data_IF_477161330088
#
_entry.id   IF_477161330088
#
_cell.length_a   1.000
_cell.length_b   1.000
_cell.length_c   1.000
_cell.angle_alpha   90.00
_cell.angle_beta   90.00
_cell.angle_gamma   90.00
#
_symmetry.space_group_name_H-M   'P 1'
#
loop_
_entity.id
_entity.type
_entity.pdbx_description
1 polymer ?
#
# COMPACT_ATOMS: atom_id res chain seq x y z
N UNK A 1 -23.94 8.43 62.08
CA UNK A 1 -23.34 9.55 61.02
C UNK A 1 -21.48 8.64 60.49
N UNK A 2 -20.24 8.62 61.80
CA UNK A 2 -19.40 8.12 61.15
C UNK A 2 -19.41 7.33 60.67
N UNK A 3 -20.03 5.59 60.58
CA UNK A 3 -20.20 4.58 59.80
C UNK A 3 -20.42 5.15 58.51
N UNK A 4 -21.28 5.67 58.21
CA UNK A 4 -22.06 6.03 56.71
C UNK A 4 -21.01 6.44 55.73
N UNK A 5 -20.41 7.85 56.97
CA UNK A 5 -19.12 8.84 55.84
C UNK A 5 -17.68 7.98 55.69
N UNK A 6 -17.57 7.14 56.14
CA UNK A 6 -16.23 6.04 56.49
C UNK A 6 -16.61 4.77 54.95
N UNK A 7 -17.94 4.00 54.46
CA UNK A 7 -18.46 3.54 53.70
C UNK A 7 -18.21 4.45 52.42
N UNK A 8 -19.01 5.85 52.75
CA UNK A 8 -19.01 6.79 51.37
C UNK A 8 -18.04 7.50 50.75
N UNK A 9 -16.64 7.35 51.68
CA UNK A 9 -15.47 7.35 51.20
C UNK A 9 -14.98 6.34 50.68
N UNK A 10 -15.33 4.89 51.06
CA UNK A 10 -14.46 3.98 50.44
C UNK A 10 -15.19 3.69 49.29
N UNK A 11 -16.39 3.56 49.00
CA UNK A 11 -17.23 3.81 47.83
C UNK A 11 -16.75 4.57 46.59
N UNK A 12 -16.54 5.54 46.93
CA UNK A 12 -15.41 6.97 46.27
C UNK A 12 -14.37 6.27 46.04
N UNK A 13 -13.25 5.78 46.22
CA UNK A 13 -11.94 5.54 46.66
C UNK A 13 -12.16 4.96 45.50
N UNK A 14 -12.90 3.67 45.99
CA UNK A 14 -13.21 2.21 44.77
C UNK A 14 -13.85 2.48 43.26
N UNK A 15 -14.51 3.45 43.31
CA UNK A 15 -15.25 4.32 41.96
C UNK A 15 -13.80 4.89 41.50
N UNK A 16 -13.24 5.47 41.49
CA UNK A 16 -12.36 5.99 41.06
C UNK A 16 -10.60 5.03 40.96
N UNK A 17 -10.54 4.19 41.77
CA UNK A 17 -9.75 3.18 41.42
C UNK A 17 -10.11 2.59 40.57
N UNK A 18 -11.12 1.51 40.24
CA UNK A 18 -11.77 1.31 38.71
C UNK A 18 -11.90 2.02 37.71
N UNK A 19 -12.23 3.06 38.25
CA UNK A 19 -12.30 4.58 36.89
C UNK A 19 -10.77 4.28 35.94
N UNK A 20 -9.99 4.67 36.65
CA UNK A 20 -8.16 4.74 36.63
C UNK A 20 -8.00 3.12 35.75
N UNK A 21 -8.32 2.07 36.88
CA UNK A 21 -8.01 1.12 36.14
C UNK A 21 -8.26 0.70 34.66
N UNK A 22 -9.55 1.12 34.04
CA UNK A 22 -10.29 0.90 33.58
C UNK A 22 -10.22 1.73 31.77
N UNK A 23 -9.81 3.26 32.19
CA UNK A 23 -9.09 3.83 31.50
C UNK A 23 -7.78 3.47 31.17
N UNK A 24 -7.18 3.17 32.16
CA UNK A 24 -5.92 2.38 31.86
C UNK A 24 -5.57 1.76 30.79
N UNK A 25 -6.53 0.38 30.61
CA UNK A 25 -6.92 -0.55 29.83
C UNK A 25 -7.06 -0.51 28.56
N UNK A 26 -8.30 0.32 28.93
CA UNK A 26 -8.86 0.94 27.90
C UNK A 26 -7.48 1.64 26.48
N UNK A 27 -6.64 2.55 27.26
CA UNK A 27 -5.59 3.20 26.33
C UNK A 27 -4.51 2.17 26.21
N UNK A 28 -4.15 1.48 26.93
CA UNK A 28 -2.89 0.07 26.72
C UNK A 28 -3.74 -0.68 26.04
N UNK A 29 -4.87 -0.91 25.46
CA UNK A 29 -5.39 -1.79 25.10
C UNK A 29 -5.65 -1.63 22.93
N UNK A 30 -5.84 0.03 23.32
CA UNK A 30 -5.75 0.90 21.94
C UNK A 30 -4.49 1.14 21.39
N UNK A 31 -3.59 1.26 22.45
CA UNK A 31 -2.48 1.33 21.58
C UNK A 31 -1.77 0.69 21.17
N UNK A 32 -1.57 -0.86 22.32
CA UNK A 32 -1.14 -2.13 21.35
C UNK A 32 -1.99 -2.80 20.53
N UNK A 33 -3.03 -3.16 20.12
CA UNK A 33 -3.86 -3.43 18.91
C UNK A 33 -3.87 -2.05 17.90
N UNK A 34 -3.34 -0.75 18.01
CA UNK A 34 -3.67 -0.10 17.13
C UNK A 34 -2.04 -0.28 16.42
N UNK A 35 -0.72 -0.53 17.25
CA UNK A 35 0.52 -0.95 16.64
C UNK A 35 0.41 -1.94 16.19
N UNK A 36 -0.14 -3.17 16.50
CA UNK A 36 -0.11 -4.21 16.20
C UNK A 36 -0.22 -4.49 14.41
N UNK A 37 -1.99 -3.55 14.19
CA UNK A 37 -2.38 -3.43 13.21
C UNK A 37 -1.68 -2.28 12.32
N UNK A 38 -1.09 -1.50 12.63
CA UNK A 38 0.13 -0.57 11.65
C UNK A 38 1.10 -1.65 11.07
N UNK A 39 2.03 -2.18 12.38
CA UNK A 39 3.18 -3.69 11.69
C UNK A 39 2.63 -4.49 11.13
N UNK A 40 1.41 -5.14 10.78
CA UNK A 40 0.89 -6.18 9.78
C UNK A 40 0.13 -5.62 9.09
N UNK A 41 0.10 -3.91 8.81
CA UNK A 41 -0.57 -3.26 7.03
C UNK A 41 1.22 -3.29 6.58
N UNK A 42 2.20 -2.51 7.47
CA UNK A 42 3.23 -2.34 6.92
C UNK A 42 4.52 -3.55 6.45
N UNK A 43 4.05 -4.77 6.94
CA UNK A 43 4.49 -6.00 6.41
C UNK A 43 3.94 -6.77 5.36
N UNK A 44 2.34 -5.92 5.01
CA UNK A 44 1.39 -6.50 4.30
C UNK A 44 1.94 -5.97 3.12
N UNK A 45 2.23 -4.34 3.19
CA UNK A 45 2.27 -3.21 1.78
C UNK A 45 4.12 -3.04 1.87
N UNK A 46 4.90 -3.74 2.11
CA UNK A 46 6.01 -4.06 1.98
C UNK A 46 6.05 -5.43 0.63
N UNK A 47 5.56 -5.97 0.97
CA UNK A 47 5.60 -7.51 -0.24
C UNK A 47 4.41 -7.20 -1.23
N UNK A 48 3.11 -6.34 -0.74
CA UNK A 48 2.39 -6.01 -2.22
C UNK A 48 3.14 -5.07 -3.00
N UNK A 49 4.01 -4.05 -2.32
CA UNK A 49 4.62 -3.52 -3.13
C UNK A 49 5.57 -2.83 -3.98
N UNK A 50 6.31 -4.81 -3.24
CA UNK A 50 7.56 -5.22 -4.22
C UNK A 50 6.99 -6.03 -5.29
N UNK A 51 5.43 -6.79 -5.17
CA UNK A 51 4.97 -6.91 -6.45
C UNK A 51 4.16 -6.07 -7.50
N UNK A 52 3.98 -5.30 -7.27
CA UNK A 52 3.29 -4.38 -8.04
C UNK A 52 3.99 -3.49 -8.48
N UNK A 53 5.51 -3.35 -7.97
CA UNK A 53 6.56 -2.45 -8.76
C UNK A 53 7.23 -3.31 -9.85
N UNK A 54 7.31 -4.73 -9.70
CA UNK A 54 8.08 -5.79 -10.15
C UNK A 54 7.80 -5.84 -11.80
N UNK A 55 6.67 -5.57 -12.45
CA UNK A 55 6.40 -5.67 -13.93
C UNK A 55 6.09 -4.01 -14.51
N UNK A 56 6.42 -3.28 -14.01
CA UNK A 56 6.92 -1.37 -14.59
C UNK A 56 8.57 -1.93 -14.10
N UNK A 57 9.43 -2.07 -13.59
CA UNK A 57 10.52 -2.82 -13.55
C UNK A 57 11.58 -3.49 -14.01
N UNK A 58 10.08 -4.80 -14.62
CA UNK A 58 10.85 -5.96 -16.23
C UNK A 58 10.39 -4.55 -17.50
N UNK A 59 9.43 -3.90 -17.33
CA UNK A 59 8.85 -2.94 -18.53
C UNK A 59 10.21 -1.93 -18.92
N UNK A 60 11.06 -1.44 -17.91
CA UNK A 60 11.87 -0.26 -17.78
C UNK A 60 13.36 -1.26 -18.37
N UNK A 61 12.89 -2.42 -17.54
CA UNK A 61 14.35 -3.36 -18.50
C UNK A 61 14.63 -3.75 -19.24
N UNK A 62 13.18 -3.99 -20.04
CA UNK A 62 12.83 -4.68 -21.51
C UNK A 62 13.06 -3.16 -22.89
N UNK A 63 13.00 -2.22 -22.23
CA UNK A 63 13.06 -0.60 -22.78
C UNK A 63 14.83 -0.08 -23.05
N UNK A 64 15.19 -0.28 -21.79
CA UNK A 64 16.91 -0.05 -21.89
C UNK A 64 17.41 -1.22 -22.70
N UNK A 65 16.85 -2.14 -22.55
CA UNK A 65 17.83 -3.10 -23.22
C UNK A 65 17.36 -3.35 -24.67
N UNK A 66 16.20 -3.11 -25.25
CA UNK A 66 15.64 -2.64 -26.48
C UNK A 66 16.10 -1.50 -27.19
N UNK A 67 16.80 -0.28 -26.23
CA UNK A 67 17.11 1.37 -26.33
C UNK A 67 19.16 0.68 -27.23
N UNK A 68 19.61 0.03 -25.93
CA UNK A 68 20.79 -0.54 -26.44
C UNK A 68 21.27 -1.63 -27.53
N UNK A 69 20.08 -2.36 -27.85
CA UNK A 69 20.13 -3.11 -28.94
C UNK A 69 19.73 -2.40 -30.54
N UNK A 70 18.84 -1.34 -30.17
CA UNK A 70 18.57 -0.42 -31.48
C UNK A 70 19.63 0.04 -31.92
N UNK A 71 20.20 0.70 -31.14
CA UNK A 71 21.54 1.94 -30.68
C UNK A 71 22.81 0.97 -31.69
N UNK A 72 22.92 -0.60 -31.08
CA UNK A 72 24.06 -1.35 -31.82
C UNK A 72 23.75 -1.75 -33.09
N UNK A 73 22.72 -1.90 -33.35
CA UNK A 73 21.76 -2.23 -34.87
C UNK A 73 22.42 -1.47 -35.73
N UNK A 74 21.71 -0.22 -35.46
CA UNK A 74 21.51 1.21 -36.00
C UNK A 74 22.92 1.79 -36.37
N UNK A 75 23.84 1.39 -35.73
CA UNK A 75 25.23 1.42 -35.75
C UNK A 75 25.72 0.70 -36.97
N UNK A 76 25.20 -0.38 -37.53
CA UNK A 76 26.15 -1.49 -38.08
C UNK A 76 25.27 -1.53 -39.23
N UNK A 77 23.96 -1.57 -39.25
CA UNK A 77 23.41 -1.66 -40.27
C UNK A 77 23.66 -0.10 -41.43
N UNK A 78 24.58 -0.63 -42.72
CA UNK A 78 24.30 -0.11 -44.07
C UNK A 78 23.02 0.68 -44.52
N UNK A 79 23.22 1.36 -44.93
CA UNK A 79 21.83 2.31 -45.35
C UNK A 79 21.02 1.34 -46.86
N UNK A 80 22.19 1.53 -47.69
CA UNK A 80 22.24 0.34 -49.39
C UNK A 80 21.91 -0.77 -48.84
N UNK A 81 22.26 -1.47 -47.91
CA UNK A 81 22.19 -3.14 -47.96
C UNK A 81 20.46 -3.31 -47.85
N UNK A 82 20.07 -2.57 -46.90
CA UNK A 82 18.80 -2.33 -46.22
C UNK A 82 17.38 -2.29 -47.24
N UNK A 83 17.77 -1.65 -48.45
CA UNK A 83 16.51 -1.32 -49.18
C UNK A 83 15.99 -2.57 -50.16
N UNK A 84 16.25 -3.31 -50.26
CA UNK A 84 15.28 -4.75 -50.68
C UNK A 84 14.74 -5.42 -49.66
N UNK A 85 15.71 -5.38 -48.49
CA UNK A 85 15.15 -6.21 -46.96
C UNK A 85 13.48 -5.50 -46.93
N UNK A 86 13.95 -3.73 -46.72
CA UNK A 86 12.80 -3.31 -46.28
C UNK A 86 11.91 -3.55 -47.01
N UNK A 87 12.45 -3.46 -48.62
CA UNK A 87 10.73 -3.39 -49.45
C UNK A 87 10.06 -4.75 -49.63
N UNK A 88 11.01 -5.70 -49.36
CA UNK A 88 10.25 -7.31 -48.97
C UNK A 88 9.62 -7.36 -48.01
N UNK A 89 9.48 -6.66 -46.77
CA UNK A 89 9.22 -6.66 -45.43
C UNK A 89 7.85 -5.71 -45.58
N UNK A 90 7.47 -4.49 -45.81
CA UNK A 90 7.12 -3.51 -46.11
C UNK A 90 6.50 -2.69 -47.84
N UNK A 91 5.58 -3.14 -47.98
CA UNK A 91 5.88 -3.17 -49.24
C UNK A 91 4.53 -1.49 -49.10
N UNK A 92 4.99 -0.84 -50.44
CA UNK A 92 3.90 0.01 -50.99
C UNK A 92 2.46 -0.58 -50.28
N UNK A 93 1.56 0.49 -49.94
CA UNK A 93 0.36 0.17 -49.87
C UNK A 93 -0.84 0.75 -50.95
N UNK A 94 -0.28 1.41 -51.54
CA UNK A 94 -1.16 2.11 -52.31
C UNK A 94 -1.98 3.39 -52.66
N UNK A 95 -1.64 4.15 -50.79
CA UNK A 95 -2.24 5.28 -50.28
C UNK A 95 -1.18 6.40 -50.15
N UNK A 96 -0.09 6.04 -50.41
CA UNK A 96 1.12 6.96 -50.07
C UNK A 96 1.77 6.14 -48.46
N UNK A 97 1.23 5.41 -47.88
CA UNK A 97 1.49 4.52 -46.91
C UNK A 97 2.42 3.18 -47.37
N UNK A 98 3.34 2.40 -46.56
CA UNK A 98 3.49 1.26 -46.18
C UNK A 98 3.00 0.28 -44.82
N UNK A 99 2.88 -0.71 -45.51
CA UNK A 99 2.19 -1.78 -44.39
C UNK A 99 2.95 -3.12 -44.42
N UNK A 100 3.07 -3.73 -43.43
CA UNK A 100 3.68 -5.12 -42.93
C UNK A 100 3.32 -6.26 -44.03
N UNK A 101 4.18 -6.67 -45.11
CA UNK A 101 3.45 -7.97 -45.50
C UNK A 101 2.83 -9.04 -44.83
N UNK A 102 1.87 -9.64 -45.14
CA UNK A 102 1.21 -10.31 -44.41
C UNK A 102 1.43 -11.71 -43.61
N UNK A 103 2.41 -12.12 -43.91
CA UNK A 103 3.47 -13.13 -43.81
C UNK A 103 4.50 -12.61 -42.59
N UNK A 104 4.10 -11.41 -42.46
CA UNK A 104 5.11 -11.00 -41.30
C UNK A 104 4.40 -11.50 -39.59
N UNK A 105 3.07 -11.36 -39.89
CA UNK A 105 2.13 -11.66 -38.80
C UNK A 105 2.37 -13.10 -38.61
N UNK A 106 1.80 -13.84 -39.65
CA UNK A 106 1.50 -15.30 -39.99
C UNK A 106 1.97 -16.37 -39.78
N UNK A 107 3.58 -15.62 -39.73
CA UNK A 107 4.63 -16.89 -40.34
C UNK A 107 5.44 -16.78 -41.23
N UNK A 108 6.63 -16.45 -41.27
CA UNK A 108 7.41 -16.31 -42.05
C UNK A 108 9.27 -16.56 -41.70
N UNK A 109 9.58 -17.94 -42.66
CA UNK A 109 10.96 -18.52 -42.20
C UNK A 109 11.45 -17.19 -43.29
N UNK A 110 12.75 -16.78 -42.03
CA UNK A 110 14.07 -16.31 -42.76
C UNK A 110 15.19 -16.53 -43.03
N UNK A 111 16.44 -16.02 -43.58
CA UNK A 111 17.73 -17.28 -43.98
C UNK A 111 18.03 -17.48 -42.42
N UNK A 112 18.85 -18.57 -42.60
CA UNK A 112 19.84 -18.76 -41.55
C UNK A 112 18.95 -19.86 -40.12
N UNK A 113 17.74 -19.82 -40.59
CA UNK A 113 16.88 -20.65 -39.34
C UNK A 113 16.15 -20.04 -38.68
N UNK A 114 15.96 -18.53 -38.87
CA UNK A 114 15.15 -17.91 -38.11
C UNK A 114 13.40 -17.17 -38.90
N UNK A 115 12.78 -16.78 -38.03
CA UNK A 115 11.91 -16.56 -37.88
C UNK A 115 10.82 -15.07 -37.48
N UNK A 116 10.01 -15.50 -38.14
CA UNK A 116 8.88 -14.16 -37.57
C UNK A 116 7.33 -14.28 -37.86
N UNK A 117 6.77 -13.70 -36.90
CA UNK A 117 5.24 -14.12 -36.94
C UNK A 117 4.75 -12.86 -36.10
N UNK A 118 3.62 -12.71 -35.51
CA UNK A 118 3.18 -11.66 -34.72
C UNK A 118 3.42 -10.50 -34.95
N UNK A 119 3.74 -10.24 -35.78
CA UNK A 119 4.52 -8.78 -36.54
C UNK A 119 3.62 -7.86 -37.13
N UNK A 120 2.69 -6.65 -36.85
CA UNK A 120 2.04 -5.75 -38.03
C UNK A 120 3.00 -4.31 -37.65
N UNK A 121 2.79 -3.40 -38.72
CA UNK A 121 3.40 -2.73 -39.32
C UNK A 121 2.26 -1.46 -40.00
N UNK A 122 2.47 -0.09 -39.90
CA UNK A 122 2.03 1.16 -40.38
C UNK A 122 2.70 1.82 -40.37
N UNK A 123 3.57 2.51 -41.66
CA UNK A 123 4.08 3.97 -41.97
C UNK A 123 3.55 4.72 -42.28
N UNK A 124 3.01 5.99 -42.20
CA UNK A 124 2.78 7.17 -42.40
C UNK A 124 3.78 7.51 -43.43
N UNK A 125 3.60 8.15 -44.89
CA UNK A 125 4.57 8.50 -45.48
C UNK A 125 5.66 8.03 -46.29
N UNK A 126 4.92 6.57 -46.12
CA UNK A 126 6.10 5.11 -46.06
C UNK A 126 6.63 4.98 -47.79
N UNK A 127 5.99 6.12 -48.49
CA UNK A 127 6.59 5.48 -50.00
C UNK A 127 7.71 6.78 -50.04
N UNK A 128 8.10 8.02 -49.32
CA UNK A 128 8.88 8.63 -49.43
C UNK A 128 9.97 8.56 -47.95
N UNK A 129 10.33 7.78 -47.43
CA UNK A 129 11.20 7.49 -46.65
C UNK A 129 12.49 7.23 -47.23
N UNK A 130 13.84 8.57 -46.77
CA UNK A 130 14.73 8.33 -46.91
C UNK A 130 15.47 7.01 -46.55
N UNK A 131 16.29 6.60 -46.85
CA UNK A 131 17.10 5.33 -46.60
C UNK A 131 17.91 5.38 -45.10
N UNK A 132 18.06 6.80 -44.70
CA UNK A 132 18.32 6.67 -43.48
C UNK A 132 17.30 6.55 -42.53
N UNK A 133 16.14 6.64 -42.51
CA UNK A 133 14.80 6.93 -41.70
C UNK A 133 13.93 5.23 -41.98
N UNK A 134 14.81 4.55 -43.53
CA UNK A 134 14.34 2.89 -43.58
C UNK A 134 15.52 2.25 -42.61
N UNK A 135 16.66 2.94 -42.83
CA UNK A 135 17.78 2.14 -41.96
C UNK A 135 17.37 2.22 -40.24
N UNK A 136 16.79 3.33 -39.96
CA UNK A 136 16.10 3.63 -38.35
C UNK A 136 15.17 2.36 -37.80
N UNK A 137 13.96 2.28 -39.20
CA UNK A 137 12.80 1.71 -39.34
C UNK A 137 13.14 0.04 -38.87
N UNK A 138 14.23 -0.17 -39.50
CA UNK A 138 14.73 -1.69 -39.70
C UNK A 138 16.06 -1.90 -38.73
N UNK A 139 16.57 -1.42 -38.16
CA UNK A 139 16.90 -1.18 -36.83
C UNK A 139 16.09 -1.07 -35.50
N UNK A 140 14.49 -0.78 -35.90
CA UNK A 140 13.87 -0.72 -34.93
C UNK A 140 12.86 -2.13 -34.62
N UNK A 141 12.47 -2.85 -36.06
CA UNK A 141 12.44 -3.93 -36.59
C UNK A 141 12.79 -5.02 -35.73
N UNK A 142 14.15 -5.03 -35.80
CA UNK A 142 14.70 -6.43 -35.58
C UNK A 142 14.78 -6.52 -33.83
N UNK A 143 14.75 -5.18 -33.67
CA UNK A 143 14.47 -5.12 -31.91
C UNK A 143 13.31 -5.62 -31.72
N UNK A 144 12.32 -5.54 -31.79
CA UNK A 144 10.76 -5.14 -32.20
C UNK A 144 10.27 -6.58 -32.40
N UNK A 145 10.99 -7.37 -33.28
CA UNK A 145 10.95 -9.06 -33.58
C UNK A 145 11.60 -9.86 -32.63
N UNK A 146 12.98 -9.40 -32.55
CA UNK A 146 14.07 -10.57 -31.06
C UNK A 146 13.37 -10.09 -29.93
N UNK A 147 12.87 -9.16 -29.26
CA UNK A 147 12.91 -8.81 -28.04
C UNK A 147 11.23 -9.22 -27.78
N UNK A 148 10.60 -9.20 -28.62
CA UNK A 148 8.90 -9.05 -28.67
C UNK A 148 8.88 -10.86 -28.61
N UNK A 149 9.37 -11.70 -29.24
CA UNK A 149 9.75 -13.11 -28.91
C UNK A 149 10.31 -13.75 -27.75
N UNK A 150 11.08 -12.92 -27.15
CA UNK A 150 11.88 -13.22 -25.95
C UNK A 150 11.13 -12.93 -24.83
N UNK A 151 10.14 -11.96 -25.30
CA UNK A 151 9.19 -11.44 -23.83
C UNK A 151 7.98 -12.08 -24.08
N UNK A 152 7.18 -13.16 -25.05
CA UNK A 152 6.13 -14.00 -25.38
C UNK A 152 5.09 -13.84 -23.77
N UNK A 153 4.03 -13.45 -23.58
CA UNK A 153 3.60 -13.65 -22.36
C UNK A 153 3.36 -13.16 -21.12
N UNK A 154 4.28 -12.08 -21.48
CA UNK A 154 4.94 -11.14 -20.49
C UNK A 154 4.09 -10.05 -20.78
N UNK A 155 4.23 -9.55 -21.76
CA UNK A 155 3.46 -7.75 -22.16
C UNK A 155 2.38 -8.17 -23.14
N UNK A 156 1.26 -7.40 -23.24
CA UNK A 156 0.51 -7.50 -24.37
C UNK A 156 0.97 -7.38 -26.03
N UNK A 157 1.78 -6.44 -25.82
CA UNK A 157 2.90 -5.98 -26.93
C UNK A 157 3.89 -5.27 -26.58
N UNK A 158 5.15 -5.41 -27.87
CA UNK A 158 5.87 -4.38 -27.67
C UNK A 158 6.06 -3.81 -29.33
N UNK A 159 6.36 -2.28 -28.77
CA UNK A 159 6.23 -1.40 -30.61
C UNK A 159 7.48 -0.59 -30.86
N UNK A 160 7.89 -0.38 -31.65
CA UNK A 160 8.68 0.71 -32.16
C UNK A 160 8.01 1.89 -32.64
N UNK A 161 7.81 3.09 -32.59
CA UNK A 161 7.18 4.61 -33.35
C UNK A 161 7.87 5.89 -33.37
N UNK A 162 8.44 6.13 -34.45
CA UNK A 162 9.05 7.25 -35.09
C UNK A 162 8.03 8.71 -34.80
N UNK A 163 8.58 9.48 -34.49
CA UNK A 163 7.83 11.14 -34.54
C UNK A 163 7.01 11.01 -35.82
N UNK A 164 7.46 10.66 -37.08
CA UNK A 164 6.68 10.79 -38.30
C UNK A 164 5.44 9.79 -38.67
N UNK A 165 4.95 9.18 -37.74
CA UNK A 165 3.49 8.31 -37.48
C UNK A 165 3.98 6.98 -38.33
N UNK A 166 5.03 6.61 -37.61
CA UNK A 166 5.27 5.04 -38.11
C UNK A 166 5.68 4.40 -37.20
N UNK A 167 5.21 2.89 -36.64
CA UNK A 167 5.03 2.05 -35.88
C UNK A 167 5.22 0.80 -36.49
N UNK A 168 6.22 0.14 -35.82
CA UNK A 168 6.10 -1.57 -35.95
C UNK A 168 5.74 -1.78 -34.52
N UNK A 169 4.84 -3.26 -34.64
CA UNK A 169 4.19 -3.61 -33.58
C UNK A 169 4.22 -5.23 -33.14
N UNK A 170 5.07 -6.01 -32.58
CA UNK A 170 4.83 -7.63 -31.93
C UNK A 170 4.10 -7.37 -31.08
N UNK A 171 2.61 -8.54 -31.48
CA UNK A 171 1.60 -8.67 -30.26
C UNK A 171 0.65 -9.66 -30.96
N UNK A 172 1.44 -11.10 -31.32
CA UNK A 172 1.16 -12.25 -31.69
C UNK A 172 -0.72 -12.89 -31.16
N UNK A 173 -0.59 -12.40 -30.09
CA UNK A 173 -1.75 -13.31 -29.06
C UNK A 173 -3.07 -12.14 -29.05
N UNK A 174 -3.09 -10.94 -30.41
CA UNK A 174 -3.75 -10.35 -30.21
C UNK A 174 -5.28 -10.53 -31.07
N UNK A 175 -6.33 -10.91 -30.61
CA UNK A 175 -7.44 -11.75 -31.29
C UNK A 175 -7.79 -10.67 -32.74
N UNK A 176 -7.61 -9.14 -32.99
CA UNK A 176 -7.61 -8.45 -34.27
C UNK A 176 -6.21 -8.61 -35.16
N UNK A 177 -5.28 -9.86 -34.40
CA UNK A 177 -4.39 -10.08 -35.69
C UNK A 177 -3.86 -8.21 -36.48
N UNK A 178 -3.53 -7.38 -35.08
CA UNK A 178 -2.96 -6.12 -35.79
C UNK A 178 -3.56 -5.54 -37.06
N UNK A 179 -4.79 -5.80 -37.56
CA UNK A 179 -5.69 -5.47 -38.76
C UNK A 179 -6.08 -4.22 -38.62
N UNK A 180 -6.08 -3.50 -37.64
CA UNK A 180 -6.19 -2.17 -37.75
C UNK A 180 -4.91 -0.94 -38.90
N UNK A 181 -3.82 -1.52 -38.01
CA UNK A 181 -2.86 -0.92 -38.50
C UNK A 181 -2.11 -1.68 -39.72
N UNK A 182 -2.21 -2.88 -40.38
CA UNK A 182 -1.79 -3.54 -41.48
C UNK A 182 -2.82 -3.11 -41.91
N UNK A 183 -4.13 -2.83 -42.06
CA UNK A 183 -5.04 -2.93 -43.60
C UNK A 183 -6.27 -1.61 -43.36
N UNK A 184 -6.71 -1.29 -41.93
CA UNK A 184 -7.92 -0.63 -41.79
C UNK A 184 -7.28 0.99 -41.78
N UNK A 185 -6.16 1.36 -40.94
CA UNK A 185 -5.96 2.80 -40.75
C UNK A 185 -5.69 3.63 -41.76
N UNK A 186 -6.33 4.21 -41.71
CA UNK A 186 -6.10 5.66 -42.91
C UNK A 186 -4.78 5.89 -43.02
N UNK A 187 -4.46 7.14 -44.31
CA UNK A 187 -3.25 7.17 -44.55
C UNK A 187 -2.80 8.46 -43.76
N UNK A 188 -3.95 9.60 -43.32
CA UNK A 188 -3.30 10.53 -42.56
C UNK A 188 -3.72 10.29 -40.94
N UNK A 189 -3.88 8.61 -40.81
CA UNK A 189 -3.89 8.21 -38.70
C UNK A 189 -2.79 8.95 -38.04
N UNK A 190 -3.04 9.68 -37.52
CA UNK A 190 -2.76 10.32 -36.28
C UNK A 190 -2.19 9.14 -34.98
N UNK A 191 -0.98 8.45 -35.14
CA UNK A 191 -0.63 7.47 -34.44
C UNK A 191 -0.16 8.13 -33.20
N UNK A 192 0.07 9.21 -32.99
CA UNK A 192 0.69 10.49 -32.00
C UNK A 192 -0.80 10.51 -31.56
N UNK A 193 -1.89 10.69 -31.59
CA UNK A 193 -3.13 11.39 -30.95
C UNK A 193 -3.09 11.42 -29.62
N UNK A 194 -3.00 9.84 -28.82
CA UNK A 194 -3.44 9.69 -27.55
C UNK A 194 -1.83 9.48 -26.87
N UNK A 195 -0.85 10.33 -27.44
CA UNK A 195 0.59 10.02 -26.71
C UNK A 195 0.46 11.75 -26.17
N UNK A 196 1.21 11.36 -24.69
CA UNK A 196 1.26 12.82 -24.22
C UNK A 196 2.64 13.51 -24.47
N UNK A 197 2.48 14.59 -24.84
CA UNK A 197 4.06 15.37 -25.29
C UNK A 197 4.88 15.80 -24.59
N UNK A 198 4.65 15.51 -23.23
CA UNK A 198 5.57 15.39 -22.18
C UNK A 198 6.98 14.56 -22.34
N UNK A 199 6.12 12.90 -23.12
CA UNK A 199 7.31 12.30 -22.74
C UNK A 199 8.53 12.71 -23.86
N UNK A 200 8.26 12.85 -24.85
CA UNK A 200 9.04 13.14 -25.83
C UNK A 200 9.64 14.61 -25.50
N UNK A 201 9.08 15.45 -25.12
CA UNK A 201 9.78 16.81 -24.88
C UNK A 201 11.29 16.49 -23.70
N UNK A 202 12.23 17.48 -24.41
CA UNK A 202 13.82 17.70 -23.66
C UNK A 202 13.63 18.41 -22.57
N UNK A 203 11.99 19.56 -22.89
CA UNK A 203 12.31 19.85 -21.07
C UNK A 203 11.79 19.58 -20.31
N UNK A 204 10.61 18.52 -20.23
CA UNK A 204 10.36 17.73 -19.37
C UNK A 204 10.78 16.09 -19.14
N UNK A 205 11.26 15.66 -19.91
CA UNK A 205 12.03 14.24 -19.92
C UNK A 205 13.52 14.32 -20.71
N UNK A 206 14.37 15.29 -20.23
CA UNK A 206 16.06 15.29 -20.50
C UNK A 206 16.64 14.30 -20.24
N UNK A 207 16.44 13.47 -19.96
CA UNK A 207 17.10 11.86 -19.34
C UNK A 207 16.72 10.78 -20.23
N UNK A 208 15.80 11.06 -21.37
CA UNK A 208 14.90 9.44 -21.93
C UNK A 208 14.19 8.67 -20.96
N UNK A 209 13.61 9.02 -19.73
CA UNK A 209 13.40 8.21 -19.11
C UNK A 209 11.99 7.38 -19.59
N UNK A 210 11.64 6.19 -18.96
CA UNK A 210 10.55 5.21 -19.68
C UNK A 210 9.57 6.38 -18.74
N UNK A 211 8.39 6.63 -19.23
CA UNK A 211 7.17 6.75 -18.58
C UNK A 211 5.98 6.04 -18.87
N UNK A 212 4.74 6.10 -18.04
CA UNK A 212 3.72 5.02 -18.68
C UNK A 212 2.71 5.99 -18.59
N UNK A 213 1.34 5.71 -19.79
CA UNK A 213 -0.06 6.58 -19.55
C UNK A 213 -0.64 6.22 -18.70
N UNK A 214 -1.85 7.10 -18.86
CA UNK A 214 -2.68 6.61 -17.47
C UNK A 214 -3.33 5.30 -18.17
N UNK A 215 -4.30 5.08 -16.91
CA UNK A 215 -4.71 3.77 -17.82
C UNK A 215 -5.86 3.97 -18.90
N UNK A 216 -5.77 3.64 -20.02
CA UNK A 216 -6.87 3.87 -20.72
C UNK A 216 -7.22 2.82 -21.96
N UNK A 217 -7.78 3.09 -22.63
CA UNK A 217 -8.38 1.70 -23.49
C UNK A 217 -7.35 1.72 -24.33
N UNK A 218 -7.75 0.78 -25.09
CA UNK A 218 -6.44 0.27 -26.17
C UNK A 218 -7.38 1.09 -27.62
N UNK A 219 -6.31 1.74 -28.38
CA UNK A 219 -6.72 2.45 -29.56
C UNK A 219 -7.67 2.07 -30.66
N UNK A 220 -7.57 0.70 -30.63
CA UNK A 220 -8.32 -0.41 -31.27
C UNK A 220 -9.82 -1.00 -31.03
N UNK A 221 -10.42 -0.56 -29.42
CA UNK A 221 -11.34 -0.82 -29.33
C UNK A 221 -12.08 0.61 -28.88
N UNK A 222 -13.18 0.42 -29.95
CA UNK A 222 -14.33 1.15 -29.41
C UNK A 222 -15.10 1.16 -28.20
N UNK A 223 -15.20 0.41 -27.53
CA UNK A 223 -16.01 -0.02 -26.37
C UNK A 223 -15.38 -0.69 -25.25
N UNK A 224 -15.12 -0.27 -23.79
CA UNK A 224 -14.31 -1.44 -22.95
C UNK A 224 -14.21 -0.39 -21.44
N UNK A 225 -14.07 -1.03 -20.10
CA UNK A 225 -13.30 -0.14 -19.25
C UNK A 225 -11.64 0.29 -19.40
N UNK A 226 -11.65 1.02 -19.19
CA UNK A 226 -9.93 1.34 -19.13
C UNK A 226 -9.14 0.70 -18.33
N UNK A 227 -8.55 -0.44 -19.16
CA UNK A 227 -7.85 -1.75 -19.01
C UNK A 227 -6.32 -1.92 -19.28
N UNK A 228 -5.95 -0.61 -19.77
CA UNK A 228 -4.45 -0.70 -20.46
C UNK A 228 -3.34 0.36 -19.78
N UNK A 229 -2.19 0.11 -19.66
CA UNK A 229 -1.07 1.35 -19.34
C UNK A 229 -0.17 0.80 -20.72
N UNK A 230 0.51 2.02 -20.98
CA UNK A 230 1.93 2.05 -22.02
C UNK A 230 2.63 2.18 -21.70
N UNK A 231 3.61 1.37 -21.68
CA UNK A 231 4.72 2.25 -21.00
C UNK A 231 6.16 2.41 -21.83
N UNK A 232 6.76 3.59 -22.23
CA UNK A 232 7.52 4.07 -23.63
C UNK A 232 8.86 4.61 -22.85
N UNK A 233 9.93 4.42 -24.10
CA UNK A 233 11.01 5.26 -23.26
C UNK A 233 11.28 5.76 -24.48
N UNK A 234 11.92 7.38 -24.82
CA UNK A 234 12.70 8.00 -26.13
C UNK A 234 13.67 7.13 -26.17
N UNK A 235 13.92 6.99 -27.76
CA UNK A 235 16.11 7.07 -27.64
C UNK A 235 16.08 8.24 -28.45
N UNK A 236 17.54 9.10 -27.99
CA UNK A 236 17.95 10.10 -28.43
C UNK A 236 19.31 9.66 -28.71
N UNK A 237 20.05 10.75 -30.16
CA UNK A 237 21.44 10.32 -30.28
C UNK A 237 21.54 11.68 -29.96
N UNK A 238 22.67 12.48 -29.68
CA UNK A 238 23.03 13.93 -29.46
C UNK A 238 22.21 14.90 -29.95
N UNK A 239 20.94 14.42 -28.95
CA UNK A 239 19.69 15.27 -29.13
C UNK A 239 18.49 14.99 -29.98
N UNK A 240 19.09 14.39 -30.82
CA UNK A 240 18.14 14.12 -32.11
C UNK A 240 16.91 12.45 -31.47
N UNK A 241 15.75 12.97 -32.20
CA UNK A 241 14.55 11.97 -31.13
C UNK A 241 14.56 10.69 -32.59
N UNK A 242 15.12 9.67 -32.32
CA UNK A 242 15.23 8.35 -33.11
C UNK A 242 13.92 7.96 -33.09
N UNK A 243 13.28 7.90 -32.26
CA UNK A 243 12.46 7.06 -32.18
C UNK A 243 11.84 6.89 -30.72
N UNK A 244 11.14 5.88 -30.33
CA UNK A 244 10.85 5.58 -29.02
C UNK A 244 10.75 3.52 -28.84
N UNK A 245 10.60 3.06 -28.36
CA UNK A 245 10.31 1.69 -27.76
C UNK A 245 9.32 2.05 -27.18
N UNK A 246 8.22 1.03 -26.66
CA UNK A 246 6.55 0.97 -26.16
C UNK A 246 6.67 -0.59 -25.71
N UNK A 247 5.76 -0.81 -24.64
CA UNK A 247 5.30 -2.04 -24.18
C UNK A 247 3.79 -1.18 -23.93
N UNK A 248 2.82 -2.28 -24.20
CA UNK A 248 1.15 -2.40 -23.59
C UNK A 248 1.05 -3.16 -22.81
N UNK A 249 0.75 -3.11 -21.64
CA UNK A 249 -0.09 -3.65 -20.04
C UNK A 249 -1.11 -3.83 -20.44
N UNK A 250 -1.64 -4.90 -19.78
CA UNK A 250 -3.07 -5.23 -19.54
C UNK A 250 -2.97 -5.14 -18.59
N UNK A 251 -3.98 -4.20 -17.74
CA UNK A 251 -4.25 -4.23 -16.16
C UNK A 251 -4.82 -4.74 -15.11
N UNK A 252 -5.98 -5.44 -16.26
CA UNK A 252 -7.62 -6.26 -15.88
C UNK A 252 -7.31 -6.92 -15.06
N UNK A 253 -6.55 -8.25 -14.85
CA UNK A 253 -6.09 -9.37 -14.31
C UNK A 253 -5.36 -8.60 -12.76
N UNK A 254 -4.24 -8.13 -13.67
CA UNK A 254 -3.25 -6.99 -12.52
C UNK A 254 -3.75 -6.58 -11.37
N UNK A 255 -4.93 -5.34 -11.76
CA UNK A 255 -5.62 -4.57 -10.70
C UNK A 255 -6.60 -5.63 -10.13
N UNK A 256 -7.02 -6.67 -10.55
CA UNK A 256 -8.11 -7.67 -9.94
C UNK A 256 -7.40 -8.15 -8.99
N UNK A 257 -6.20 -8.95 -8.91
CA UNK A 257 -5.33 -9.34 -8.11
C UNK A 257 -4.90 -8.29 -6.75
N UNK A 258 -4.29 -7.28 -7.49
CA UNK A 258 -4.20 -6.03 -6.42
C UNK A 258 -5.51 -5.90 -5.02
N UNK A 259 -6.51 -6.11 -5.33
CA UNK A 259 -7.93 -5.45 -4.47
C UNK A 259 -7.80 -6.70 -3.72
N UNK A 260 -7.41 -8.05 -4.16
CA UNK A 260 -7.70 -9.23 -3.23
C UNK A 260 -7.20 -9.46 -1.76
N UNK A 261 -8.28 -9.93 -1.03
CA UNK A 261 -7.50 -10.27 0.53
C UNK A 261 -6.96 -9.08 1.30
N UNK A 262 -7.49 -8.01 1.76
CA UNK A 262 -6.80 -6.67 2.38
C UNK A 262 -6.89 -7.09 3.51
N UNK A 263 -5.88 -6.95 4.46
CA UNK A 263 -5.78 -7.28 5.44
C UNK A 263 -6.69 -7.03 6.77
N UNK A 264 -7.09 -7.70 7.02
CA UNK A 264 -8.16 -7.95 8.20
C UNK A 264 -9.44 -6.95 7.84
N UNK A 265 -9.92 -7.03 6.42
CA UNK A 265 -11.14 -6.53 6.40
C UNK A 265 -11.35 -5.27 5.86
N UNK A 266 -10.00 -5.10 5.61
CA UNK A 266 -10.04 -3.50 5.32
C UNK A 266 -10.15 -3.14 3.58
N UNK A 267 -9.70 -2.00 2.74
CA UNK A 267 -9.97 -2.04 1.52
C UNK A 267 -8.51 -1.63 0.61
N UNK A 268 -8.47 -2.20 -0.57
CA UNK A 268 -7.21 -1.83 -1.57
C UNK A 268 -8.15 -0.71 -2.79
N UNK A 269 -7.43 -0.03 -2.72
CA UNK A 269 -7.26 1.15 -3.54
C UNK A 269 -6.33 1.56 -4.11
N UNK A 270 -6.47 1.94 -6.06
CA UNK A 270 -5.35 1.87 -6.62
C UNK A 270 -5.66 3.48 -6.91
N UNK A 271 -4.57 4.47 -7.06
CA UNK A 271 -5.17 5.59 -7.17
C UNK A 271 -4.21 6.08 -8.34
N UNK A 272 -3.96 6.88 -9.45
CA UNK A 272 -3.59 7.53 -10.55
C UNK A 272 -2.56 8.73 -9.48
N UNK A 273 -1.66 8.99 -11.08
CA UNK A 273 -0.80 10.34 -10.42
C UNK A 273 -1.55 11.60 -10.19
N UNK A 274 -3.02 11.96 -10.15
CA UNK A 274 -3.46 13.07 -10.11
C UNK A 274 -4.50 12.97 -8.84
N UNK A 275 -4.86 11.62 -8.77
CA UNK A 275 -5.25 11.61 -7.11
C UNK A 275 -6.47 10.67 -7.81
N UNK A 276 -7.26 10.33 -8.58
CA UNK A 276 -8.03 9.59 -8.85
C UNK A 276 -8.21 7.75 -9.02
N UNK A 277 -9.19 7.60 -8.31
CA UNK A 277 -9.09 6.17 -8.04
C UNK A 277 -9.39 5.24 -9.17
N UNK A 278 -8.42 4.49 -9.39
CA UNK A 278 -8.59 3.66 -10.69
C UNK A 278 -8.76 2.28 -10.72
N UNK A 279 -8.67 1.36 -9.34
CA UNK A 279 -9.36 0.18 -8.81
C UNK A 279 -9.69 0.14 -7.63
N UNK A 280 -10.55 -0.59 -7.40
CA UNK A 280 -11.06 -0.65 -5.51
C UNK A 280 -11.75 -1.99 -5.42
N UNK A 281 -11.08 -2.83 -4.38
CA UNK A 281 -11.86 -3.93 -4.41
C UNK A 281 -13.48 -4.30 -3.46
N UNK A 282 -13.76 -3.58 -3.19
CA UNK A 282 -15.11 -3.24 -3.04
C UNK A 282 -16.32 -2.43 -3.91
N UNK A 283 -17.48 -2.69 -3.68
CA UNK A 283 -18.21 -1.67 -4.15
C UNK A 283 -17.89 -0.16 -4.20
N UNK A 284 -18.64 0.69 -5.11
CA UNK A 284 -18.66 2.40 -4.37
C UNK A 284 -19.52 2.29 -2.94
N UNK A 285 -20.63 1.64 -2.63
CA UNK A 285 -21.37 1.67 -2.04
C UNK A 285 -20.74 1.30 -0.98
N UNK A 286 -20.20 -0.12 -0.49
CA UNK A 286 -19.57 -0.67 0.50
C UNK A 286 -18.36 0.48 0.77
N UNK A 287 -18.02 0.82 -0.27
CA UNK A 287 -16.56 1.88 0.68
C UNK A 287 -17.36 3.34 0.96
N UNK A 288 -18.15 4.30 0.95
CA UNK A 288 -19.14 4.93 1.28
C UNK A 288 -20.05 4.72 2.43
N UNK A 289 -19.66 3.48 2.52
CA UNK A 289 -20.43 2.73 4.20
C UNK A 289 -19.79 2.45 5.25
N UNK A 290 -18.37 2.19 4.69
CA UNK A 290 -17.16 2.56 5.40
C UNK A 290 -16.62 4.21 5.95
N UNK A 291 -17.27 4.58 5.18
CA UNK A 291 -16.52 6.24 4.80
C UNK A 291 -15.32 6.64 4.94
N UNK A 292 -14.73 5.80 3.59
CA UNK A 292 -13.72 6.20 3.09
C UNK A 292 -13.61 6.94 2.19
N UNK A 293 -12.93 8.25 2.72
CA UNK A 293 -12.92 9.68 1.46
C UNK A 293 -11.44 9.60 0.73
N UNK A 294 -11.80 9.44 -0.89
CA UNK A 294 -10.64 9.10 -1.47
C UNK A 294 -9.78 10.38 -1.83
N UNK A 295 -10.29 11.80 -1.52
CA UNK A 295 -9.57 13.24 -1.66
C UNK A 295 -8.81 13.16 -0.13
N UNK A 296 -9.56 12.75 1.18
CA UNK A 296 -9.05 12.68 2.19
C UNK A 296 -7.09 12.08 2.45
N UNK A 297 -7.19 10.90 1.76
CA UNK A 297 -6.60 10.20 1.40
C UNK A 297 -5.05 10.20 0.64
N UNK A 298 -5.45 11.17 -0.44
CA UNK A 298 -4.69 11.50 -1.21
C UNK A 298 -4.29 12.85 -0.07
N UNK A 299 -4.65 13.79 0.13
CA UNK A 299 -4.30 14.43 0.82
C UNK A 299 -3.15 14.33 1.60
N UNK A 300 -3.39 13.41 2.50
CA UNK A 300 -2.40 12.53 3.66
C UNK A 300 -1.25 11.79 3.22
N UNK A 301 -1.16 11.48 1.63
CA UNK A 301 -0.16 11.36 1.03
C UNK A 301 0.59 11.90 -0.06
N UNK A 302 0.06 13.08 -0.58
CA UNK A 302 0.61 13.87 -1.38
C UNK A 302 2.05 14.37 -0.80
N UNK A 303 2.11 14.98 0.88
CA UNK A 303 3.36 15.10 1.14
C UNK A 303 4.12 14.44 1.97
N UNK A 304 4.09 13.51 1.59
CA UNK A 304 4.51 12.31 2.47
C UNK A 304 5.67 11.78 1.31
N UNK A 305 7.09 11.80 1.85
CA UNK A 305 7.74 11.58 1.06
C UNK A 305 8.86 10.07 1.18
N UNK A 306 8.24 8.78 1.48
CA UNK A 306 8.18 8.14 1.61
C UNK A 306 7.71 7.38 0.51
N UNK A 307 8.58 6.12 -0.04
CA UNK A 307 7.96 5.62 -1.18
C UNK A 307 7.22 4.11 -0.91
N UNK A 308 7.37 3.90 0.59
CA UNK A 308 5.96 3.06 1.34
C UNK A 308 5.81 3.42 2.66
N UNK A 309 4.43 3.16 3.56
CA UNK A 309 4.42 3.36 4.84
C UNK A 309 2.79 3.25 5.50
N UNK A 310 2.76 3.34 6.88
CA UNK A 310 1.73 3.28 7.01
C UNK A 310 1.86 4.96 8.28
N UNK A 311 0.35 5.29 7.72
CA UNK A 311 -0.05 6.40 8.13
C UNK A 311 -1.55 6.54 8.89
N UNK A 312 -1.80 7.19 10.23
CA UNK A 312 -2.99 7.68 10.33
C UNK A 312 -4.45 8.32 9.85
N UNK A 313 -5.18 9.01 9.79
CA UNK A 313 -6.30 9.75 9.75
C UNK A 313 -6.34 10.81 10.59
N UNK A 314 -6.80 12.05 10.24
CA UNK A 314 -6.68 12.93 11.35
C UNK A 314 -7.80 12.70 12.24
N UNK A 315 -8.98 12.14 11.74
CA UNK A 315 -9.70 11.72 12.90
C UNK A 315 -9.40 10.24 13.64
N UNK A 316 -8.52 9.53 13.16
CA UNK A 316 -8.13 8.45 13.66
C UNK A 316 -8.54 7.44 13.76
N UNK A 317 -9.36 7.36 13.09
CA UNK A 317 -10.80 5.89 12.19
C UNK A 317 -9.85 5.25 11.30
N UNK A 318 -8.74 5.42 10.66
CA UNK A 318 -8.55 4.70 9.89
C UNK A 318 -6.84 4.54 10.06
N UNK A 319 -6.16 3.36 9.81
CA UNK A 319 -5.00 3.40 9.27
C UNK A 319 -4.71 3.19 7.48
N UNK A 320 -3.92 3.89 7.25
CA UNK A 320 -3.80 3.84 5.69
C UNK A 320 -2.26 3.40 4.93
N UNK A 321 -2.39 2.27 5.09
CA UNK A 321 -0.60 1.74 4.37
C UNK A 321 -1.09 2.47 3.14
N UNK A 322 0.36 2.70 2.49
CA UNK A 322 0.63 2.98 0.43
C UNK A 322 1.95 2.61 0.76
N UNK A 323 2.11 2.46 -0.65
CA UNK A 323 3.17 2.50 -1.78
C UNK A 323 2.82 2.73 -2.98
N UNK A 324 4.16 3.95 -3.35
CA UNK A 324 3.91 4.52 -4.65
C UNK A 324 4.89 3.41 -5.85
N UNK A 325 4.20 3.54 -6.68
CA UNK A 325 4.53 2.73 -7.87
C UNK A 325 4.88 3.89 -9.09
N UNK A 326 6.35 3.26 -9.40
CA UNK A 326 7.29 4.10 -9.91
C UNK A 326 6.98 3.87 -11.42
N UNK A 327 7.30 4.56 -12.51
CA UNK A 327 6.23 4.55 -13.81
C UNK A 327 5.52 4.97 -14.34
N UNK A 328 4.34 4.73 -13.34
CA UNK A 328 3.00 5.14 -14.21
C UNK A 328 2.39 6.49 -12.83
N UNK A 329 3.87 6.40 -12.05
CA UNK A 329 3.46 7.67 -10.81
C UNK A 329 2.07 6.99 -9.93
N UNK A 330 1.47 5.99 -9.44
CA UNK A 330 0.68 5.12 -9.06
C UNK A 330 0.85 5.32 -7.08
N UNK A 331 -0.35 4.85 -6.48
CA UNK A 331 -0.26 4.46 -5.18
C UNK A 331 -1.20 3.37 -5.00
N UNK A 332 -0.53 2.20 -4.65
CA UNK A 332 -1.10 1.48 -4.03
C UNK A 332 -1.59 1.41 -2.40
N UNK A 333 -2.62 1.71 -2.05
CA UNK A 333 -3.45 1.97 -1.01
C UNK A 333 -3.88 0.82 0.01
N UNK A 334 -3.72 0.65 0.94
CA UNK A 334 -4.86 -0.41 2.00
C UNK A 334 -5.48 0.48 3.26
N UNK A 335 -6.45 0.36 3.56
CA UNK A 335 -7.14 1.42 4.38
C UNK A 335 -7.82 0.16 5.19
N UNK A 336 -7.62 0.22 6.79
CA UNK A 336 -7.94 -0.62 7.78
C UNK A 336 -8.52 0.58 8.63
N UNK A 337 -10.28 0.27 9.04
CA UNK A 337 -10.82 0.74 10.43
C UNK A 337 -10.66 0.26 11.46
N UNK A 338 -10.38 0.95 12.33
CA UNK A 338 -9.82 0.72 13.92
C UNK A 338 -11.13 0.97 14.62
N UNK A 339 -12.64 1.27 14.29
CA UNK A 339 -13.74 1.06 14.82
C UNK A 339 -13.90 -0.26 15.56
N UNK A 340 -13.66 -1.81 15.31
CA UNK A 340 -13.28 -2.81 15.91
C UNK A 340 -12.10 -2.74 17.44
N UNK A 341 -11.07 -2.40 17.44
CA UNK A 341 -10.18 -2.12 17.98
C UNK A 341 -10.80 -1.40 19.15
N UNK A 342 -11.33 0.15 18.59
CA UNK A 342 -12.19 0.54 19.88
C UNK A 342 -13.26 -0.04 20.49
N UNK A 343 -14.24 -0.50 19.74
CA UNK A 343 -15.05 -0.81 20.91
C UNK A 343 -14.14 -2.49 21.21
N UNK A 344 -13.84 -3.37 20.84
CA UNK A 344 -13.10 -3.96 21.67
C UNK A 344 -12.35 -3.56 23.07
N UNK A 345 -11.52 -2.56 22.95
CA UNK A 345 -11.19 -2.07 24.24
C UNK A 345 -12.10 -0.91 25.28
N UNK A 346 -13.20 -0.54 24.51
CA UNK A 346 -14.16 -0.57 25.33
C UNK A 346 -14.84 -1.08 26.20
N UNK A 347 -15.10 -2.53 25.36
CA UNK A 347 -15.77 -3.53 25.99
C UNK A 347 -14.98 -4.17 27.22
N UNK A 348 -13.45 -4.11 26.55
CA UNK A 348 -12.66 -4.56 28.08
C UNK A 348 -12.31 -3.72 29.39
N UNK A 349 -12.36 -2.33 28.83
CA UNK A 349 -12.00 -1.54 30.27
C UNK A 349 -13.48 -0.97 31.10
N UNK A 350 -14.82 -1.17 30.24
CA UNK A 350 -15.90 -1.37 31.01
C UNK A 350 -15.79 -2.64 31.96
N UNK A 351 -15.56 -3.76 31.21
CA UNK A 351 -15.30 -5.00 31.98
C UNK A 351 -14.59 -4.97 33.35
N UNK A 352 -13.37 -4.72 33.32
CA UNK A 352 -12.48 -4.13 34.01
C UNK A 352 -12.81 -3.29 34.60
N UNK A 353 -13.43 -2.00 34.88
CA UNK A 353 -14.22 -1.49 35.92
C UNK A 353 -14.72 -2.21 36.46
N UNK A 354 -16.15 -2.70 36.06
CA UNK A 354 -16.87 -3.13 37.24
C UNK A 354 -16.48 -4.38 37.62
N UNK A 355 -15.47 -5.28 37.33
CA UNK A 355 -14.36 -6.34 38.03
C UNK A 355 -14.04 -5.19 39.37
N UNK A 356 -13.11 -4.46 39.24
CA UNK A 356 -12.90 -3.71 40.36
C UNK A 356 -13.58 -3.50 41.04
N UNK A 357 -14.55 -2.65 40.82
CA UNK A 357 -15.62 -2.30 41.99
C UNK A 357 -16.13 -3.25 42.21
N UNK A 358 -16.97 -4.08 42.05
CA UNK A 358 -17.69 -5.25 42.38
C UNK A 358 -16.58 -6.17 43.27
N UNK A 359 -15.27 -6.12 43.16
CA UNK A 359 -14.22 -7.07 44.02
C UNK A 359 -14.00 -5.94 45.08
N UNK A 360 -13.55 -4.81 44.65
CA UNK A 360 -13.74 -3.46 46.22
C UNK A 360 -14.76 -3.61 46.89
N UNK A 361 -16.49 -3.32 46.70
CA UNK A 361 -17.44 -3.71 47.38
C UNK A 361 -17.35 -4.25 47.98
N UNK A 362 -17.27 -6.14 47.14
CA UNK A 362 -16.99 -7.00 48.30
C UNK A 362 -16.10 -7.06 49.41
N UNK A 363 -14.98 -6.62 49.25
CA UNK A 363 -13.62 -6.53 50.24
C UNK A 363 -14.14 -5.89 51.43
N UNK A 364 -15.04 -4.78 50.91
CA UNK A 364 -15.15 -3.63 51.92
C UNK A 364 -16.54 -3.99 52.82
N UNK A 365 -17.70 -5.04 51.91
CA UNK A 365 -18.19 -5.50 52.81
C UNK A 365 -17.70 -6.76 53.72
N UNK A 366 -16.99 -7.59 53.10
CA UNK A 366 -16.69 -8.73 54.25
C UNK A 366 -15.74 -7.86 55.35
N UNK A 367 -14.84 -7.00 55.04
CA UNK A 367 -14.41 -6.26 56.01
C UNK A 367 -15.67 -5.40 57.15
N UNK A 368 -16.73 -4.78 56.63
CA UNK A 368 -17.70 -4.31 57.58
C UNK A 368 -18.54 -5.48 58.21
N UNK A 369 -18.74 -6.35 57.44
CA UNK A 369 -18.92 -7.71 58.10
C UNK A 369 -18.23 -8.13 59.74
N UNK A 370 -17.15 -8.57 59.16
CA UNK A 370 -15.99 -8.97 60.22
C UNK A 370 -16.36 -8.04 61.62
N UNK A 371 -16.11 -6.46 61.15
CA UNK A 371 -15.76 -5.86 62.17
C UNK A 371 -17.46 -5.82 63.00
N UNK A 372 -18.34 -5.88 62.47
CA UNK A 372 -19.70 -6.16 63.13
C UNK A 372 -19.80 -7.80 63.69
N UNK A 373 -18.82 -8.54 63.54
CA UNK A 373 -19.39 -10.11 64.04
C UNK A 373 -19.35 -9.99 65.18
N UNK A 374 -19.74 -10.11 66.27
CA UNK A 374 -19.44 -10.28 67.91
C UNK A 374 -18.42 -11.89 68.17
N UNK A 375 -18.54 -12.48 67.65
CA UNK A 375 -17.50 -13.56 67.27
C UNK A 375 -16.06 -12.77 67.30
N UNK A 376 -15.73 -11.95 66.84
CA UNK A 376 -14.09 -11.63 66.81
C UNK A 376 -13.98 -11.10 67.73
N UNK A 377 -14.70 -10.28 68.41
CA UNK A 377 -14.53 -9.82 69.78
C UNK A 377 -14.20 -11.19 70.88
N UNK A 378 -15.28 -11.46 70.82
CA UNK A 378 -15.18 -12.73 71.69
C UNK A 378 -14.05 -13.67 71.93
N UNK A 379 -13.25 -13.90 70.61
CA UNK A 379 -12.35 -14.19 70.23
C UNK A 379 -10.98 -13.94 70.69
N UNK A 380 -11.08 -12.36 70.80
CA UNK A 380 -10.00 -11.55 71.09
C UNK A 380 -9.82 -10.72 72.45
N UNK A 381 -11.04 -10.96 72.90
CA UNK A 381 -10.84 -10.69 74.57
C UNK A 381 -10.64 -11.90 75.75
N UNK A 382 -8.92 -12.13 76.00
CA UNK A 382 -8.63 -12.55 76.89
C UNK A 382 -9.96 -12.74 78.68
N UNK A 383 -10.19 -14.08 78.25
CA UNK A 383 -10.62 -14.92 79.57
C UNK A 383 -10.19 -13.93 80.92
N UNK A 384 -10.89 -12.82 81.89
CA UNK A 384 -10.74 -12.43 82.61
C UNK A 384 -10.65 -13.45 83.83
N UNK A 385 -9.85 -13.56 84.45
CA UNK A 385 -9.86 -14.45 86.14
C UNK A 385 -10.86 -14.03 87.02
N UNK A 386 -11.54 -15.79 87.38
CA UNK A 386 -12.45 -15.81 88.66
C UNK A 386 -12.53 -14.68 89.53
N UNK A 387 -13.47 -14.11 90.30
CA UNK A 387 -13.32 -13.21 91.34
C UNK A 387 -13.03 -13.78 92.34
N UNK A 388 -12.00 -14.44 92.95
CA UNK A 388 -11.75 -14.32 94.90
C UNK A 388 -12.50 -13.91 95.85
N UNK A 389 -13.17 -14.68 96.33
CA UNK A 389 -13.91 -14.99 98.07
C UNK A 389 -13.28 -13.52 98.48
N UNK A 390 -14.15 -13.07 99.20
CA UNK A 390 -13.31 -11.76 100.10
C UNK A 390 -13.44 -12.73 101.66
N UNK A 391 -12.72 -13.14 102.35
CA UNK A 391 -12.99 -12.89 103.28
C UNK A 391 -12.26 -11.68 104.09
N UNK A 392 -13.17 -11.14 105.33
CA UNK A 392 -12.96 -10.23 106.16
C UNK A 392 -12.23 -10.81 107.44
N UNK A 393 -10.99 -9.89 107.02
CA UNK A 393 -10.40 -9.56 108.73
C UNK A 393 -9.74 -8.14 108.98
N UNK A 394 -9.85 -7.59 109.81
CA UNK A 394 -10.07 -6.19 110.41
C UNK A 394 -8.53 -5.60 110.56
N UNK A 395 -8.44 -4.66 109.79
CA UNK A 395 -7.63 -3.40 110.37
C UNK A 395 -7.72 -3.48 112.16
N UNK A 396 -6.83 -2.66 112.75
CA UNK A 396 -5.82 -1.16 112.25
C UNK A 396 -4.20 -1.35 112.91
N UNK A 397 -3.17 -0.85 112.27
CA UNK A 397 -2.51 0.05 112.15
C UNK A 397 -1.70 1.04 111.62
N UNK A 398 -1.43 2.45 111.57
CA UNK A 398 -0.36 3.40 111.15
C UNK A 398 0.77 2.98 111.72
N UNK A 399 2.38 4.24 111.40
CA UNK A 399 2.26 4.98 110.38
C UNK A 399 3.75 5.10 109.81
N UNK A 400 4.34 5.32 109.04
CA UNK A 400 5.41 5.96 108.95
C UNK A 400 5.92 5.99 107.49
N UNK A 401 5.85 6.96 106.75
CA UNK A 401 8.02 7.37 105.94
C UNK A 401 7.95 6.62 104.76
N UNK A 402 8.67 7.33 103.56
CA UNK A 402 9.21 8.68 103.24
C UNK A 402 9.47 8.71 102.28
N UNK A 403 9.62 9.62 101.32
CA UNK A 403 10.91 9.59 100.32
C UNK A 403 9.78 9.94 98.89
N UNK A 404 10.18 11.14 98.37
CA UNK A 404 10.12 11.40 97.13
C UNK A 404 11.03 11.09 95.41
N UNK A 405 11.45 12.03 94.53
CA UNK A 405 11.64 10.93 93.24
C UNK A 405 12.89 11.07 92.27
N UNK A 406 13.08 11.44 91.11
CA UNK A 406 11.92 11.46 89.91
C UNK A 406 13.10 10.99 88.63
N UNK A 407 12.43 10.68 87.70
CA UNK A 407 13.20 11.17 86.40
C UNK A 407 14.33 9.87 85.82
N UNK A 408 14.53 9.30 84.50
CA UNK A 408 14.21 10.33 82.95
C UNK A 408 14.50 9.13 82.03
N UNK A 409 14.48 9.40 80.96
CA UNK A 409 15.24 9.44 79.48
C UNK A 409 15.07 7.22 78.69
N UNK A 410 14.33 7.46 78.00
CA UNK A 410 14.91 8.36 76.34
C UNK A 410 16.15 7.10 75.65
N UNK A 411 15.86 6.73 74.66
CA UNK A 411 16.46 6.05 74.15
C UNK A 411 17.85 6.00 73.26
N UNK A 412 18.44 5.32 72.83
CA UNK A 412 19.29 5.60 71.63
C UNK A 412 18.71 4.89 70.42
N UNK A 413 19.39 5.31 69.08
CA UNK A 413 18.87 5.05 67.63
C UNK A 413 20.35 4.94 66.71
N UNK A 414 19.97 4.02 65.83
CA UNK A 414 21.14 3.99 65.49
C UNK A 414 21.04 2.16 64.73
N UNK A 415 21.35 2.05 63.10
CA UNK A 415 21.64 2.99 61.95
C UNK A 415 22.18 1.77 60.90
N UNK A 416 21.95 2.36 59.55
CA UNK A 416 22.87 1.93 58.44
C UNK A 416 22.01 0.61 57.66
#
# INVERSE_FOLDING_TARGET
MRQAIIIAVHVLISVVFAGISGLAAHKILMSSLSMARAEMLQSYIRVRADREQTLFDEARTLAEAAEAAFLRRHALIDGEDIVDDFNALFPPFGDGTRRSHPDLFDGRSLPGADHVFGIGAYMGDGENMTIEEQRRYMAGFHVVRAFGEAHLGEFSSLYYFTPDRRVVIFAPERADRLAFYRYEAPADFNLQADEDPRLFSLETNPDSAMQCTRLSRFVYSDGGERSATACRKPIRVDGELMGAFGTSIDMTEHLASSLEAPPAGGVNLVFDRDGSVIARGQTLQQARAIGINPVEIMALLRDDPRPRGVVGTPRSEFLVAFSRIAGPDWYFVSVSHLAEIKAASDRWGWRLFWFILVVSLVITSLRGLLRRSNFVRAFLEPQAPAPATRRYMSTPARPGQDAKPPRDAGPPPGGH
#
